data_IF_516310197376
#
_entry.id   IF_516310197376
#
_cell.length_a   1.000
_cell.length_b   1.000
_cell.length_c   1.000
_cell.angle_alpha   90.00
_cell.angle_beta   90.00
_cell.angle_gamma   90.00
#
_symmetry.space_group_name_H-M   'P 1'
#
loop_
_entity.id
_entity.type
_entity.pdbx_description
1 polymer ?
#
# COMPACT_ATOMS: atom_id res chain seq x y z
N UNK A 1 26.50 -26.31 -2.14
CA UNK A 1 25.67 -27.62 -1.70
C UNK A 1 24.78 -27.69 -3.24
N UNK A 2 25.19 -28.64 -3.65
CA UNK A 2 24.45 -29.30 -4.79
C UNK A 2 22.52 -28.64 -5.20
N UNK A 3 22.28 -27.63 -5.95
CA UNK A 3 20.97 -27.83 -6.13
C UNK A 3 20.45 -28.74 -6.12
N UNK A 4 20.36 -30.17 -6.08
CA UNK A 4 20.03 -31.63 -6.67
C UNK A 4 19.41 -32.25 -5.79
N UNK A 5 19.43 -31.39 -4.26
CA UNK A 5 18.52 -32.15 -2.88
C UNK A 5 17.01 -31.43 -2.84
N UNK A 6 16.42 -30.88 -3.72
CA UNK A 6 15.20 -30.22 -3.15
C UNK A 6 14.04 -30.59 -4.37
N UNK A 7 12.79 -31.05 -4.14
CA UNK A 7 11.61 -31.94 -5.18
C UNK A 7 11.54 -30.30 -5.58
N UNK A 8 11.31 -30.52 -6.91
CA UNK A 8 10.53 -29.37 -7.77
C UNK A 8 9.00 -28.97 -6.91
N UNK A 9 8.46 -27.96 -7.38
CA UNK A 9 7.42 -27.23 -7.10
C UNK A 9 6.12 -28.10 -7.88
N UNK A 10 5.46 -28.55 -7.65
CA UNK A 10 4.60 -29.33 -8.27
C UNK A 10 3.28 -28.19 -8.28
N UNK A 11 2.16 -28.35 -9.40
CA UNK A 11 1.14 -27.36 -9.97
C UNK A 11 -0.17 -27.62 -8.85
N UNK A 12 -0.30 -28.97 -7.89
CA UNK A 12 -0.87 -29.38 -6.69
C UNK A 12 -0.90 -28.46 -5.87
N UNK A 13 0.83 -28.86 -5.50
CA UNK A 13 1.05 -27.52 -4.43
C UNK A 13 1.06 -26.41 -4.50
N UNK A 14 0.68 -25.67 -5.50
CA UNK A 14 0.80 -24.33 -6.33
C UNK A 14 -0.72 -24.05 -6.27
N UNK A 15 -1.33 -24.68 -6.24
CA UNK A 15 -3.29 -24.80 -6.33
C UNK A 15 -3.20 -24.58 -4.67
N UNK A 16 -2.89 -25.48 -3.84
CA UNK A 16 -2.52 -25.63 -2.46
C UNK A 16 -2.56 -23.70 -1.79
N UNK A 17 -1.49 -23.48 -2.60
CA UNK A 17 -0.94 -22.51 -2.05
C UNK A 17 -2.04 -21.08 -2.26
N UNK A 18 -2.13 -20.81 -3.93
CA UNK A 18 -2.94 -19.74 -4.40
C UNK A 18 -4.36 -19.88 -4.06
N UNK A 19 -5.18 -20.92 -3.84
CA UNK A 19 -6.55 -20.90 -4.11
C UNK A 19 -6.98 -20.09 -3.00
N UNK A 20 -6.83 -20.58 -1.42
CA UNK A 20 -6.73 -19.78 -0.36
C UNK A 20 -6.98 -18.53 -0.43
N UNK A 21 -6.14 -17.72 -1.49
CA UNK A 21 -5.76 -16.47 -1.24
C UNK A 21 -6.50 -15.83 -2.13
N UNK A 22 -7.71 -16.44 -2.56
CA UNK A 22 -8.91 -16.00 -2.95
C UNK A 22 -9.62 -14.53 -2.18
N UNK A 23 -10.88 -13.92 -2.85
CA UNK A 23 -11.53 -14.46 -3.77
C UNK A 23 -11.04 -14.43 -5.30
N UNK A 24 -11.04 -15.24 -6.40
CA UNK A 24 -10.20 -14.79 -7.71
C UNK A 24 -11.72 -14.67 -8.62
N UNK A 25 -11.31 -13.76 -9.34
CA UNK A 25 -12.45 -13.18 -10.60
C UNK A 25 -12.60 -14.15 -11.46
N UNK A 26 -13.42 -14.61 -12.73
CA UNK A 26 -13.72 -15.41 -13.58
C UNK A 26 -12.51 -15.30 -14.32
N UNK A 27 -12.26 -16.79 -14.95
CA UNK A 27 -10.57 -17.22 -16.17
C UNK A 27 -11.41 -16.50 -17.06
N UNK A 28 -11.57 -15.23 -17.77
CA UNK A 28 -12.29 -15.13 -18.78
C UNK A 28 -11.92 -13.69 -19.36
N UNK A 29 -11.28 -13.40 -20.79
CA UNK A 29 -10.66 -12.39 -21.35
C UNK A 29 -11.32 -11.55 -21.43
N UNK A 30 -12.63 -11.24 -20.99
CA UNK A 30 -13.45 -9.97 -21.11
C UNK A 30 -13.40 -9.60 -19.70
N UNK A 31 -12.57 -9.77 -18.87
CA UNK A 31 -12.56 -9.82 -17.49
C UNK A 31 -11.29 -8.67 -17.20
N UNK A 32 -11.20 -8.39 -16.01
CA UNK A 32 -9.82 -7.57 -16.15
C UNK A 32 -8.36 -8.82 -15.36
N UNK A 33 -7.67 -8.87 -16.15
CA UNK A 33 -6.35 -9.88 -16.00
C UNK A 33 -6.01 -9.79 -14.50
N UNK A 34 -5.32 -10.79 -13.56
CA UNK A 34 -4.47 -10.71 -12.78
C UNK A 34 -3.18 -10.92 -13.00
N UNK A 35 -2.49 -9.55 -12.61
CA UNK A 35 -1.36 -8.98 -12.93
C UNK A 35 -0.01 -9.77 -11.87
N UNK A 36 0.74 -9.90 -12.76
CA UNK A 36 2.52 -10.41 -11.76
C UNK A 36 3.54 -9.80 -12.22
N UNK A 37 4.17 -9.02 -11.23
CA UNK A 37 5.13 -8.60 -11.45
C UNK A 37 6.28 -9.56 -11.77
N UNK A 38 7.00 -9.13 -12.85
CA UNK A 38 8.22 -10.58 -13.48
C UNK A 38 9.73 -9.73 -13.68
N UNK A 39 10.48 -9.96 -12.67
CA UNK A 39 12.02 -9.19 -12.58
C UNK A 39 12.66 -10.25 -13.65
N UNK A 40 12.55 -11.27 -14.21
CA UNK A 40 13.53 -11.88 -14.87
C UNK A 40 14.41 -12.49 -14.42
N UNK A 41 14.21 -12.94 -12.83
CA UNK A 41 14.99 -13.52 -11.91
C UNK A 41 14.30 -15.23 -11.83
N UNK A 42 15.12 -16.08 -11.19
CA UNK A 42 14.69 -17.24 -10.89
C UNK A 42 12.98 -17.29 -10.03
N UNK A 43 12.74 -16.56 -8.85
CA UNK A 43 11.49 -16.53 -8.53
C UNK A 43 10.38 -16.24 -9.05
N UNK A 44 11.06 -14.80 -9.70
CA UNK A 44 9.63 -14.32 -10.84
C UNK A 44 9.15 -15.05 -11.82
N UNK A 45 9.67 -15.77 -12.27
CA UNK A 45 9.71 -16.75 -13.53
C UNK A 45 9.40 -18.04 -13.14
N UNK A 46 9.22 -18.37 -12.03
CA UNK A 46 9.20 -19.94 -11.56
C UNK A 46 7.27 -19.44 -11.05
N UNK A 47 7.01 -17.66 -10.39
CA UNK A 47 5.70 -17.73 -10.02
C UNK A 47 5.38 -17.73 -11.61
N UNK A 48 5.49 -16.74 -12.54
CA UNK A 48 4.81 -16.61 -14.04
C UNK A 48 4.42 -17.74 -14.39
N UNK A 49 5.45 -18.81 -14.41
CA UNK A 49 5.28 -20.52 -14.87
C UNK A 49 4.01 -21.04 -14.19
N UNK A 50 4.27 -21.09 -12.58
CA UNK A 50 2.79 -21.86 -12.07
C UNK A 50 1.33 -21.18 -12.18
N UNK A 51 1.64 -20.38 -12.58
CA UNK A 51 0.64 -19.11 -12.65
C UNK A 51 -0.13 -19.52 -14.09
N UNK A 52 0.57 -19.53 -15.43
CA UNK A 52 0.32 -20.35 -16.72
C UNK A 52 -0.10 -20.70 -17.10
N UNK A 53 -0.35 -21.97 -15.47
CA UNK A 53 -0.54 -23.20 -15.64
C UNK A 53 -2.08 -23.54 -14.56
N UNK A 54 -2.46 -21.89 -13.88
CA UNK A 54 -3.14 -22.20 -12.93
C UNK A 54 -4.53 -21.44 -13.68
N UNK A 55 -4.76 -20.78 -14.78
CA UNK A 55 -5.21 -19.74 -14.90
C UNK A 55 -5.19 -19.30 -16.65
N UNK A 56 -5.82 -18.79 -17.67
CA UNK A 56 -5.21 -18.42 -19.03
C UNK A 56 -5.37 -16.71 -19.07
N UNK A 57 -6.03 -15.91 -18.34
CA UNK A 57 -6.15 -14.01 -18.06
C UNK A 57 -5.20 -13.70 -17.04
N UNK A 58 -4.17 -13.53 -17.19
CA UNK A 58 -2.90 -13.07 -17.02
C UNK A 58 -2.12 -12.30 -17.78
N UNK A 59 -1.90 -11.20 -16.71
CA UNK A 59 -0.56 -10.23 -17.71
C UNK A 59 0.49 -9.99 -16.68
N UNK A 60 1.53 -9.99 -17.48
CA UNK A 60 2.81 -9.43 -16.56
C UNK A 60 3.27 -8.43 -16.83
N UNK A 61 3.97 -8.03 -15.79
CA UNK A 61 4.13 -6.14 -15.63
C UNK A 61 6.26 -6.51 -15.32
N UNK A 62 6.73 -6.08 -16.44
CA UNK A 62 8.13 -6.32 -16.50
C UNK A 62 8.89 -4.98 -16.04
N UNK A 63 9.62 -4.30 -14.98
CA UNK A 63 10.05 -3.16 -14.44
C UNK A 63 11.37 -3.14 -15.31
N UNK A 64 11.57 -2.07 -16.34
CA UNK A 64 12.93 -1.94 -16.56
C UNK A 64 12.97 -0.28 -15.54
N UNK A 65 14.31 -0.74 -14.60
CA UNK A 65 15.02 0.37 -13.91
C UNK A 65 15.59 1.16 -14.68
N UNK A 66 15.89 1.13 -15.60
CA UNK A 66 17.33 1.93 -16.50
C UNK A 66 18.70 2.05 -15.25
N UNK A 67 19.09 1.19 -14.27
CA UNK A 67 20.18 1.43 -13.26
C UNK A 67 21.25 0.85 -13.42
N UNK A 68 21.19 0.13 -15.21
CA UNK A 68 22.37 -0.10 -15.74
C UNK A 68 22.16 -0.62 -17.20
N UNK A 69 23.16 -0.27 -17.72
CA UNK A 69 23.39 -0.80 -19.22
C UNK A 69 22.18 -2.17 -19.56
N UNK A 70 22.30 -3.02 -19.08
CA UNK A 70 21.82 -4.19 -19.37
C UNK A 70 20.49 -4.20 -19.17
N UNK A 71 19.86 -3.21 -18.03
CA UNK A 71 18.86 -2.86 -17.54
C UNK A 71 17.28 -3.99 -18.59
N UNK A 72 17.46 -2.79 -20.25
CA UNK A 72 16.64 -2.78 -20.85
C UNK A 72 16.12 -4.64 -21.86
N UNK A 73 17.60 -4.71 -22.30
CA UNK A 73 17.98 -6.15 -22.58
C UNK A 73 17.53 -7.08 -21.67
N UNK A 74 17.44 -6.92 -20.19
CA UNK A 74 17.48 -8.24 -19.70
C UNK A 74 15.48 -8.15 -19.56
N UNK A 75 14.97 -6.80 -19.68
CA UNK A 75 13.68 -6.66 -19.85
C UNK A 75 13.06 -7.64 -21.03
N UNK A 76 13.76 -7.09 -22.05
CA UNK A 76 13.01 -7.82 -23.58
C UNK A 76 13.43 -9.22 -23.44
N UNK A 77 14.50 -9.94 -22.81
CA UNK A 77 14.80 -11.36 -22.68
C UNK A 77 13.60 -11.92 -22.34
N UNK A 78 13.07 -11.17 -20.99
CA UNK A 78 11.89 -11.94 -19.67
C UNK A 78 10.88 -11.71 -20.96
N UNK A 79 10.63 -10.53 -21.38
CA UNK A 79 9.44 -10.69 -21.91
C UNK A 79 9.26 -11.81 -23.22
N UNK A 80 10.81 -12.10 -24.18
CA UNK A 80 10.55 -13.26 -24.65
C UNK A 80 10.35 -14.70 -24.05
N UNK A 81 10.57 -14.97 -22.67
CA UNK A 81 10.57 -15.74 -21.71
C UNK A 81 8.87 -15.88 -21.90
N UNK A 82 8.46 -15.21 -21.02
CA UNK A 82 7.00 -14.81 -21.52
C UNK A 82 6.31 -14.98 -21.83
N UNK A 83 6.42 -14.43 -23.16
CA UNK A 83 5.77 -15.19 -24.40
C UNK A 83 5.41 -16.22 -24.81
N UNK A 84 7.05 -17.26 -24.36
CA UNK A 84 6.68 -18.85 -24.17
C UNK A 84 5.35 -19.54 -23.51
N UNK A 85 5.53 -19.08 -22.60
CA UNK A 85 4.79 -19.16 -21.81
C UNK A 85 3.08 -19.09 -21.84
N UNK A 86 3.11 -18.46 -22.95
CA UNK A 86 1.62 -17.32 -23.56
C UNK A 86 1.08 -16.69 -22.51
N UNK A 87 2.22 -15.59 -21.76
CA UNK A 87 1.96 -14.86 -21.08
C UNK A 87 2.29 -13.23 -21.52
N UNK A 88 0.69 -12.72 -21.55
CA UNK A 88 1.12 -11.48 -22.12
C UNK A 88 2.04 -10.55 -21.24
N UNK A 89 2.83 -9.57 -21.74
CA UNK A 89 3.59 -8.34 -21.10
C UNK A 89 3.45 -7.14 -21.21
N UNK A 90 3.96 -5.99 -19.84
CA UNK A 90 4.39 -4.95 -20.50
C UNK A 90 5.22 -4.64 -20.38
N UNK A 91 6.41 -4.26 -20.51
CA UNK A 91 7.39 -3.37 -20.15
C UNK A 91 7.08 -1.97 -19.31
N UNK A 92 7.68 -2.22 -18.62
CA UNK A 92 7.38 -0.71 -17.29
C UNK A 92 9.07 0.06 -17.24
N UNK A 93 9.21 1.43 -18.27
CA UNK A 93 10.09 2.03 -18.14
C UNK A 93 9.97 3.22 -16.83
N UNK A 94 11.07 2.91 -16.36
CA UNK A 94 11.10 4.13 -15.09
C UNK A 94 12.23 5.12 -15.09
N UNK A 95 11.92 6.27 -15.71
CA UNK A 95 12.26 7.43 -16.38
C UNK A 95 12.72 8.14 -14.48
N UNK A 96 14.10 8.82 -14.50
CA UNK A 96 14.44 9.91 -13.94
C UNK A 96 14.65 9.59 -12.33
N UNK A 97 15.29 8.34 -12.38
CA UNK A 97 15.82 7.90 -10.41
C UNK A 97 16.87 8.94 -10.64
N UNK A 98 16.92 9.87 -9.96
CA UNK A 98 18.66 10.49 -9.27
C UNK A 98 19.09 9.95 -8.65
N UNK A 99 20.45 9.61 -8.81
CA UNK A 99 21.48 9.07 -8.01
C UNK A 99 21.53 9.88 -6.83
N UNK A 100 21.61 9.05 -5.80
CA UNK A 100 22.49 9.71 -4.50
C UNK A 100 22.21 8.66 -3.32
N UNK A 101 22.05 9.11 -2.26
CA UNK A 101 21.54 8.37 -0.85
C UNK A 101 20.06 8.22 -1.04
N UNK A 102 19.87 6.93 -0.61
CA UNK A 102 18.14 6.43 -0.42
C UNK A 102 17.86 6.04 -1.78
N UNK A 103 18.77 5.92 -3.14
CA UNK A 103 18.00 5.45 -4.19
C UNK A 103 17.58 4.00 -4.36
N UNK A 104 17.79 3.22 -3.63
CA UNK A 104 17.41 1.75 -3.45
C UNK A 104 15.99 1.85 -2.96
N UNK A 105 15.71 3.41 -1.65
CA UNK A 105 14.18 2.99 -1.33
C UNK A 105 13.34 3.94 -2.25
N UNK A 106 14.12 4.84 -3.13
CA UNK A 106 12.99 5.63 -4.21
C UNK A 106 13.09 4.45 -5.38
N UNK A 107 13.74 3.78 -6.00
CA UNK A 107 13.42 2.92 -6.62
C UNK A 107 12.90 1.81 -6.49
N UNK A 108 12.35 1.38 -5.34
CA UNK A 108 12.02 0.85 -4.83
C UNK A 108 10.29 1.33 -5.27
N UNK A 109 10.19 2.36 -4.32
CA UNK A 109 8.64 3.29 -4.66
C UNK A 109 8.20 3.26 -5.87
N UNK A 110 8.90 3.75 -6.54
CA UNK A 110 9.19 3.98 -7.90
C UNK A 110 8.44 2.58 -8.78
N UNK A 111 9.27 1.78 -8.35
CA UNK A 111 8.64 0.47 -8.94
C UNK A 111 6.88 0.22 -8.40
N UNK A 112 7.15 0.17 -7.59
CA UNK A 112 5.82 -0.18 -6.87
C UNK A 112 4.62 0.43 -7.44
N UNK A 113 4.86 2.38 -7.62
CA UNK A 113 4.16 3.58 -7.76
C UNK A 113 3.39 3.17 -9.41
N UNK A 114 4.49 2.62 -10.38
CA UNK A 114 4.38 2.39 -11.93
C UNK A 114 3.71 0.75 -11.97
N UNK A 115 3.97 -0.10 -11.13
CA UNK A 115 3.32 -1.45 -11.20
C UNK A 115 1.25 -0.56 -10.58
N UNK A 116 1.14 0.11 -9.70
CA UNK A 116 0.33 0.07 -9.49
C UNK A 116 -0.61 1.46 -10.48
N UNK A 117 -0.10 2.06 -11.31
CA UNK A 117 -0.77 2.38 -12.36
C UNK A 117 -0.93 1.65 -13.47
N UNK A 118 0.00 1.00 -13.72
CA UNK A 118 0.15 0.09 -14.57
C UNK A 118 -1.26 -0.99 -14.56
N UNK A 119 -1.50 -1.36 -13.48
CA UNK A 119 -2.71 -2.42 -12.60
C UNK A 119 -3.77 -1.51 -13.10
N UNK A 120 -3.82 -0.14 -12.27
CA UNK A 120 -5.25 0.37 -12.50
C UNK A 120 -5.69 1.33 -14.06
N UNK A 121 -4.33 1.05 -14.97
CA UNK A 121 -4.96 1.35 -16.24
C UNK A 121 -5.69 0.04 -16.88
N UNK A 122 -4.55 -1.07 -16.21
CA UNK A 122 -5.39 -2.37 -17.02
C UNK A 122 -6.82 -3.06 -16.21
N UNK A 123 -7.24 -2.12 -15.15
CA UNK A 123 -8.09 -2.99 -14.26
C UNK A 123 -7.50 -4.17 -13.35
N UNK A 124 -6.48 -4.70 -13.51
CA UNK A 124 -5.93 -5.38 -12.51
C UNK A 124 -6.49 -5.11 -11.16
N UNK A 125 -6.76 -6.23 -10.43
CA UNK A 125 -7.10 -6.05 -8.54
C UNK A 125 -6.47 -6.10 -8.22
N UNK A 126 -5.48 -7.75 -8.18
CA UNK A 126 -4.64 -8.62 -8.11
C UNK A 126 -3.33 -8.23 -8.94
N UNK A 127 -2.25 -7.93 -7.81
CA UNK A 127 -0.90 -8.19 -8.44
C UNK A 127 -0.02 -8.67 -7.89
N UNK A 128 0.29 -10.43 -8.05
CA UNK A 128 1.23 -11.10 -7.50
C UNK A 128 2.75 -11.01 -7.74
N UNK A 129 3.53 -11.29 -6.48
CA UNK A 129 5.00 -11.24 -6.15
C UNK A 129 5.25 -11.97 -5.86
N UNK A 130 6.49 -12.44 -6.60
CA UNK A 130 7.39 -13.69 -6.14
C UNK A 130 8.44 -14.39 -5.07
N UNK A 131 7.71 -13.59 -4.25
CA UNK A 131 8.50 -13.22 -2.59
C UNK A 131 8.14 -14.66 -1.95
N UNK A 132 9.48 -15.19 -1.65
CA UNK A 132 9.53 -16.67 -1.53
C UNK A 132 9.82 -16.91 0.40
N UNK A 133 10.13 -17.96 0.71
CA UNK A 133 10.27 -18.06 2.69
C UNK A 133 11.54 -17.72 2.69
N UNK A 134 12.63 -17.76 1.76
CA UNK A 134 13.96 -17.16 1.85
C UNK A 134 13.83 -15.33 2.65
N UNK A 135 13.26 -14.67 1.37
CA UNK A 135 13.08 -13.22 1.47
C UNK A 135 11.98 -13.05 3.12
N UNK A 136 11.34 -13.79 3.53
CA UNK A 136 10.67 -13.78 4.55
C UNK A 136 11.90 -13.75 5.92
N UNK A 137 12.64 -14.47 5.70
CA UNK A 137 13.68 -14.69 6.73
C UNK A 137 14.26 -14.24 6.89
N UNK A 138 15.36 -13.14 5.65
CA UNK A 138 15.74 -11.97 6.17
C UNK A 138 14.98 -10.82 6.13
N UNK A 139 13.66 -10.72 5.85
CA UNK A 139 13.18 -9.49 6.62
C UNK A 139 12.67 -9.58 7.74
N UNK A 140 12.71 -10.91 8.59
CA UNK A 140 12.36 -11.48 10.10
C UNK A 140 13.65 -11.00 10.80
N UNK A 141 14.96 -11.50 10.03
CA UNK A 141 15.94 -11.38 10.82
C UNK A 141 16.54 -9.73 10.78
N UNK A 142 16.57 -8.55 9.53
CA UNK A 142 16.61 -7.39 9.60
C UNK A 142 15.62 -6.89 11.04
N UNK A 143 14.72 -6.88 10.81
CA UNK A 143 13.65 -6.30 12.05
C UNK A 143 14.03 -7.08 13.22
N UNK A 144 14.37 -7.97 13.58
CA UNK A 144 15.09 -8.32 14.75
C UNK A 144 16.58 -7.36 14.72
N UNK A 145 17.03 -7.54 14.08
CA UNK A 145 18.69 -6.36 14.38
C UNK A 145 18.14 -4.94 14.09
N UNK A 146 16.52 -4.88 13.78
CA UNK A 146 16.84 -3.48 14.41
C UNK A 146 16.06 -2.89 15.57
N UNK A 147 15.62 -3.91 16.14
CA UNK A 147 14.82 -3.94 17.72
C UNK A 147 13.69 -3.86 17.41
N UNK A 148 12.65 -4.25 16.22
CA UNK A 148 11.29 -3.95 15.51
C UNK A 148 10.51 -5.30 16.90
N UNK A 149 9.83 -3.80 17.21
CA UNK A 149 8.43 -4.89 18.83
C UNK A 149 7.64 -6.19 17.46
N UNK A 150 6.78 -7.02 18.29
CA UNK A 150 6.00 -8.18 18.03
C UNK A 150 5.43 -8.37 16.17
N UNK A 151 5.03 -7.30 16.37
CA UNK A 151 3.86 -6.92 15.12
C UNK A 151 5.13 -6.52 13.95
N UNK A 152 5.88 -6.26 14.37
CA UNK A 152 7.31 -5.94 13.15
C UNK A 152 7.64 -7.44 12.94
N UNK A 153 7.60 -8.55 13.69
CA UNK A 153 8.57 -9.88 13.59
C UNK A 153 7.62 -10.38 12.85
N UNK A 154 6.05 -9.89 12.25
CA UNK A 154 5.57 -10.60 11.61
C UNK A 154 5.38 -10.84 9.83
N UNK A 155 6.57 -10.10 9.88
CA UNK A 155 7.16 -10.32 8.69
C UNK A 155 6.62 -9.58 7.05
N UNK A 156 6.25 -9.70 6.25
CA UNK A 156 5.95 -9.64 5.19
C UNK A 156 4.01 -10.69 4.66
N UNK A 157 3.14 -10.01 4.88
CA UNK A 157 1.65 -10.40 4.90
C UNK A 157 1.80 -11.47 3.09
N UNK A 158 0.83 -12.83 3.17
CA UNK A 158 0.50 -13.19 2.47
C UNK A 158 -0.26 -12.08 1.17
N UNK A 159 -0.95 -11.45 1.83
CA UNK A 159 -2.34 -10.22 1.21
C UNK A 159 -1.87 -9.27 2.06
N UNK A 160 -2.01 -8.31 1.35
CA UNK A 160 -2.14 -6.66 1.75
C UNK A 160 -3.27 -6.03 1.13
N UNK A 161 -3.82 -5.53 1.15
CA UNK A 161 -5.00 -4.70 0.61
C UNK A 161 -4.84 -3.43 0.79
N UNK A 162 -4.38 -3.05 -0.53
CA UNK A 162 -3.82 -1.34 -0.76
C UNK A 162 -5.22 -0.73 -0.91
N UNK A 163 -5.77 0.49 -1.51
CA UNK A 163 -6.76 1.20 -1.74
C UNK A 163 -7.55 0.99 -3.03
N UNK A 164 -6.67 0.21 -4.08
CA UNK A 164 -7.34 0.06 -5.21
C UNK A 164 -6.57 -1.07 -5.84
N UNK A 165 -6.38 -1.78 -4.82
CA UNK A 165 -4.80 -2.82 -5.23
C UNK A 165 -4.99 -4.12 -4.28
N UNK A 166 -4.97 -5.34 -4.83
CA UNK A 166 -4.43 -6.70 -3.33
C UNK A 166 -3.20 -6.92 -3.84
N UNK A 167 -1.98 -6.41 -3.10
CA UNK A 167 -0.65 -7.76 -3.21
C UNK A 167 -0.97 -8.98 -2.99
N UNK A 168 -0.68 -10.17 -3.52
CA UNK A 168 -0.57 -11.39 -3.25
C UNK A 168 1.01 -12.26 -3.76
N UNK A 169 1.35 -12.44 -2.36
CA UNK A 169 2.67 -13.61 -2.55
C UNK A 169 2.27 -14.77 -2.26
N UNK A 170 2.11 -15.29 -3.31
CA UNK A 170 1.25 -17.21 -3.10
C UNK A 170 2.76 -18.49 -2.80
N UNK A 171 4.07 -17.58 -3.07
CA UNK A 171 4.96 -18.68 -2.93
C UNK A 171 5.82 -18.18 -1.36
N UNK A 172 5.63 -17.55 -0.38
CA UNK A 172 6.02 -16.66 0.93
C UNK A 172 6.31 -18.44 1.57
N UNK A 173 5.75 -19.27 1.52
CA UNK A 173 5.89 -20.45 2.65
C UNK A 173 7.20 -21.08 1.69
N UNK A 174 7.25 -21.22 0.60
CA UNK A 174 8.11 -22.09 -0.53
C UNK A 174 9.83 -21.65 -0.59
N UNK A 175 10.84 -22.72 0.09
CA UNK A 175 12.01 -22.84 -0.31
C UNK A 175 12.58 -22.09 -1.48
N UNK A 176 13.86 -20.71 -1.77
CA UNK A 176 13.84 -21.02 -3.23
C UNK A 176 14.56 -21.54 -4.06
N UNK A 177 14.89 -22.84 -3.17
CA UNK A 177 15.52 -24.13 -4.02
C UNK A 177 14.88 -24.61 -4.96
N UNK A 178 13.74 -24.94 -4.13
CA UNK A 178 12.18 -25.58 -5.04
C UNK A 178 12.08 -24.83 -6.29
N UNK A 179 11.71 -23.63 -5.94
CA UNK A 179 11.70 -22.28 -7.30
C UNK A 179 12.98 -22.92 -8.69
N UNK A 180 13.90 -22.59 -8.12
CA UNK A 180 15.24 -23.36 -9.19
C UNK A 180 14.89 -24.61 -9.49
N UNK A 181 15.05 -25.49 -8.73
CA UNK A 181 14.43 -26.68 -9.04
C UNK A 181 13.45 -26.78 -10.36
N UNK A 182 12.32 -26.35 -10.23
CA UNK A 182 11.24 -26.29 -11.16
C UNK A 182 11.62 -25.80 -12.41
N UNK A 183 12.42 -24.30 -12.18
CA UNK A 183 12.54 -24.39 -13.80
C UNK A 183 14.00 -25.32 -14.08
N UNK A 184 14.81 -25.81 -13.71
CA UNK A 184 15.48 -26.48 -14.36
C UNK A 184 14.77 -27.77 -14.55
N UNK A 185 14.28 -28.44 -14.00
CA UNK A 185 13.27 -29.52 -14.66
C UNK A 185 12.14 -29.07 -16.00
N UNK A 186 12.07 -27.60 -15.51
CA UNK A 186 11.08 -27.12 -17.31
C UNK A 186 12.06 -26.64 -18.12
N UNK A 187 13.49 -26.84 -17.80
CA UNK A 187 14.62 -26.49 -18.54
C UNK A 187 14.34 -24.79 -19.21
N UNK A 188 13.63 -24.05 -18.39
CA UNK A 188 13.92 -22.26 -18.20
C UNK A 188 14.75 -22.02 -17.33
N UNK A 189 15.57 -21.08 -18.38
CA UNK A 189 16.66 -19.80 -18.15
C UNK A 189 16.24 -18.81 -16.97
N UNK A 190 17.12 -18.68 -16.22
CA UNK A 190 16.36 -16.87 -15.20
C UNK A 190 18.09 -15.68 -15.86
N UNK A 191 17.11 -14.77 -15.40
CA UNK A 191 18.52 -14.04 -15.21
C UNK A 191 19.31 -13.94 -14.27
N UNK A 192 20.83 -14.02 -13.79
CA UNK A 192 21.19 -13.79 -12.14
C UNK A 192 21.23 -12.07 -12.47
N UNK A 193 21.19 -11.65 -11.50
CA UNK A 193 21.06 -10.00 -11.47
C UNK A 193 22.71 -10.10 -10.35
N UNK A 194 23.88 -9.73 -11.07
CA UNK A 194 25.05 -9.44 -10.60
C UNK A 194 25.38 -9.08 -9.35
N UNK A 195 24.40 -8.11 -8.94
CA UNK A 195 24.03 -7.23 -7.68
C UNK A 195 23.63 -7.83 -6.38
N UNK A 196 22.98 -9.49 -6.73
CA UNK A 196 22.88 -10.32 -5.40
C UNK A 196 24.25 -11.11 -5.25
N UNK A 197 25.18 -10.69 -5.36
CA UNK A 197 26.44 -11.43 -4.53
C UNK A 197 27.21 -9.54 -4.22
N UNK A 198 26.98 -8.80 -4.06
CA UNK A 198 27.07 -7.58 -3.75
C UNK A 198 27.20 -7.49 -2.21
N UNK A 199 27.93 -7.58 -1.55
CA UNK A 199 28.41 -7.69 -0.23
C UNK A 199 28.35 -6.26 0.50
N UNK A 200 28.19 -5.46 -0.18
CA UNK A 200 27.86 -3.66 0.58
C UNK A 200 25.85 -3.73 0.68
N UNK A 201 25.02 -4.16 -0.06
CA UNK A 201 23.90 -4.60 0.39
C UNK A 201 23.66 -5.43 1.84
N UNK A 202 23.11 -4.57 2.46
CA UNK A 202 23.03 -5.59 3.65
C UNK A 202 21.69 -6.77 3.48
N UNK A 203 21.12 -6.66 2.35
CA UNK A 203 20.10 -7.59 2.38
C UNK A 203 20.89 -9.04 1.66
N UNK A 204 21.88 -8.69 1.06
CA UNK A 204 23.06 -10.16 0.48
C UNK A 204 24.07 -10.63 2.01
N UNK A 205 24.31 -9.09 2.52
CA UNK A 205 25.10 -10.03 3.80
C UNK A 205 24.36 -11.20 4.79
N UNK A 206 23.16 -10.39 4.95
CA UNK A 206 22.05 -11.29 5.34
C UNK A 206 21.71 -12.61 4.90
N UNK A 207 21.46 -12.78 3.27
CA UNK A 207 21.20 -14.10 2.78
C UNK A 207 22.75 -14.68 2.55
N UNK A 208 23.93 -14.39 3.00
CA UNK A 208 25.40 -14.89 2.75
C UNK A 208 25.03 -15.20 4.58
N UNK A 209 24.70 -14.77 5.55
CA UNK A 209 25.01 -15.37 6.90
C UNK A 209 23.79 -16.49 6.86
N UNK A 210 22.58 -16.47 6.36
CA UNK A 210 22.18 -17.25 6.19
C UNK A 210 22.49 -18.64 5.83
N UNK A 211 23.27 -18.78 4.23
CA UNK A 211 23.56 -19.86 3.70
C UNK A 211 24.76 -19.97 4.01
N UNK A 212 25.64 -19.61 5.09
CA UNK A 212 26.90 -20.35 5.91
C UNK A 212 27.33 -21.08 6.98
N UNK A 213 26.06 -21.29 7.69
CA UNK A 213 25.81 -22.29 8.83
C UNK A 213 25.47 -23.23 8.88
N UNK A 214 25.92 -25.11 9.34
CA UNK A 214 25.59 -26.41 9.12
C UNK A 214 24.38 -26.71 10.01
N UNK A 215 23.55 -25.88 10.75
CA UNK A 215 22.88 -25.47 11.50
C UNK A 215 21.19 -24.59 11.08
N UNK A 216 21.48 -24.73 10.10
CA UNK A 216 20.83 -23.73 8.73
C UNK A 216 19.07 -24.00 9.08
N UNK A 217 19.00 -25.71 8.37
CA UNK A 217 17.47 -25.68 8.24
C UNK A 217 16.22 -25.30 9.86
N UNK A 218 17.02 -25.31 10.51
CA UNK A 218 16.49 -24.74 12.53
C UNK A 218 16.48 -23.25 12.69
N UNK A 219 17.23 -22.56 12.22
CA UNK A 219 17.57 -21.10 11.91
C UNK A 219 16.54 -20.15 10.77
N UNK A 220 16.42 -20.75 9.85
CA UNK A 220 15.22 -20.27 9.31
C UNK A 220 13.61 -20.84 9.46
N UNK A 221 13.70 -22.02 10.04
CA UNK A 221 12.55 -22.41 9.93
C UNK A 221 11.54 -21.74 11.47
N UNK A 222 12.65 -21.57 12.52
CA UNK A 222 12.44 -20.68 13.56
C UNK A 222 12.20 -19.30 13.45
N UNK A 223 12.96 -18.23 12.50
CA UNK A 223 12.40 -17.53 11.96
C UNK A 223 11.29 -17.52 10.95
N UNK A 224 10.73 -18.59 10.49
CA UNK A 224 9.38 -18.36 9.41
C UNK A 224 8.38 -19.11 10.81
N UNK A 225 8.74 -19.47 11.66
CA UNK A 225 7.65 -20.16 12.52
C UNK A 225 7.31 -18.85 13.31
N UNK A 226 8.46 -17.76 14.24
CA UNK A 226 7.81 -16.59 14.41
C UNK A 226 7.30 -15.52 14.22
N UNK A 227 7.76 -15.58 12.57
CA UNK A 227 6.95 -14.93 11.75
C UNK A 227 5.27 -15.25 11.79
N UNK A 228 4.91 -16.11 11.57
CA UNK A 228 4.02 -17.09 11.61
C UNK A 228 3.08 -16.87 12.95
N UNK A 229 3.47 -16.85 13.86
CA UNK A 229 2.79 -16.50 15.62
C UNK A 229 2.44 -15.13 15.24
N UNK A 230 3.76 -14.20 15.41
CA UNK A 230 3.66 -12.89 15.44
C UNK A 230 2.52 -12.54 14.31
N UNK A 231 2.42 -12.88 12.86
CA UNK A 231 1.16 -12.39 12.06
C UNK A 231 0.16 -13.08 12.37
N UNK A 232 -0.28 -13.91 13.12
CA UNK A 232 -1.52 -14.40 13.94
C UNK A 232 -1.59 -13.52 15.31
N UNK A 233 -1.09 -12.78 15.76
CA UNK A 233 -1.44 -12.35 16.97
C UNK A 233 -1.67 -10.70 16.70
N UNK A 234 -0.64 -10.47 15.32
CA UNK A 234 -1.11 -9.21 14.34
C UNK A 234 -2.55 -9.21 13.98
N UNK A 235 -3.02 -10.34 13.76
CA UNK A 235 -4.17 -9.92 12.50
C UNK A 235 -5.17 -10.12 13.65
N UNK A 236 -4.77 -11.10 14.78
CA UNK A 236 -6.15 -10.68 16.10
C UNK A 236 -6.13 -9.57 16.22
N UNK A 237 -4.78 -8.45 16.86
CA UNK A 237 -5.42 -6.96 17.34
C UNK A 237 -5.79 -6.32 16.24
N UNK A 238 -5.46 -6.44 14.89
CA UNK A 238 -5.96 -5.46 13.58
C UNK A 238 -7.44 -5.84 13.72
N UNK A 239 -7.97 -7.02 13.89
CA UNK A 239 -9.19 -7.29 14.07
C UNK A 239 -10.32 -6.79 15.51
N UNK A 240 -9.59 -7.17 16.33
CA UNK A 240 -9.63 -6.42 17.72
C UNK A 240 -9.97 -4.40 17.90
N UNK A 241 -9.26 -4.33 16.99
CA UNK A 241 -8.68 -2.63 16.77
C UNK A 241 -10.22 -2.04 15.77
N UNK A 242 -10.70 -3.03 14.70
CA UNK A 242 -11.34 -2.61 13.67
C UNK A 242 -12.87 -2.94 13.94
N UNK A 243 -13.38 -4.10 15.62
CA UNK A 243 -14.22 -3.60 15.68
C UNK A 243 -14.41 -2.63 17.00
N UNK A 244 -13.34 -2.20 17.56
CA UNK A 244 -13.14 -1.23 18.39
C UNK A 244 -13.27 0.53 17.50
N UNK A 245 -13.00 0.41 16.08
CA UNK A 245 -13.28 1.56 15.22
C UNK A 245 -14.63 1.60 15.44
N UNK A 246 -14.96 0.85 14.29
CA UNK A 246 -16.71 0.76 14.34
C UNK A 246 -17.83 0.66 15.13
N UNK A 247 -17.35 0.70 16.43
CA UNK A 247 -18.06 0.53 17.43
C UNK A 247 -18.20 2.48 18.49
N UNK A 248 -16.83 2.94 17.92
CA UNK A 248 -16.58 4.48 18.60
C UNK A 248 -16.39 5.55 17.86
N UNK A 249 -16.11 5.52 16.43
CA UNK A 249 -15.58 6.12 15.08
C UNK A 249 -16.45 6.16 13.90
N UNK A 250 -16.98 7.69 14.63
CA UNK A 250 -17.57 8.28 12.68
C UNK A 250 -16.83 8.60 11.95
N UNK A 251 -16.37 8.55 10.84
CA UNK A 251 -15.88 8.88 9.86
C UNK A 251 -17.08 10.08 9.01
N UNK A 252 -16.87 11.32 8.77
CA UNK A 252 -17.60 12.36 8.23
C UNK A 252 -16.90 12.30 6.80
N UNK A 253 -17.51 12.38 5.95
CA UNK A 253 -17.03 13.12 4.20
C UNK A 253 -16.19 14.09 4.25
N UNK A 254 -16.75 15.25 5.14
CA UNK A 254 -15.98 16.47 5.30
C UNK A 254 -14.61 16.49 5.81
N UNK A 255 -13.88 15.06 6.17
CA UNK A 255 -12.62 14.59 6.21
C UNK A 255 -12.41 14.94 8.33
N UNK A 256 -13.46 14.37 8.76
CA UNK A 256 -12.97 14.54 10.66
C UNK A 256 -13.79 13.54 10.83
N UNK A 257 -13.24 12.78 12.06
CA UNK A 257 -13.67 12.05 13.00
C UNK A 257 -14.69 12.15 14.29
N UNK A 258 -15.66 11.73 14.44
CA UNK A 258 -16.12 11.90 16.11
C UNK A 258 -16.00 10.57 16.50
N UNK A 259 -15.97 10.92 18.14
CA UNK A 259 -15.59 9.76 18.69
C UNK A 259 -16.31 9.67 19.99
N UNK A 260 -17.02 8.49 20.32
CA UNK A 260 -18.08 8.52 20.97
C UNK A 260 -16.85 7.59 22.05
N UNK A 261 -16.34 7.27 22.51
CA UNK A 261 -15.40 6.59 23.92
C UNK A 261 -14.45 7.87 24.54
N UNK A 262 -14.51 7.87 25.60
CA UNK A 262 -13.53 8.57 26.37
C UNK A 262 -12.31 8.28 26.55
N UNK A 263 -11.78 7.17 26.33
CA UNK A 263 -10.77 6.40 25.96
C UNK A 263 -10.56 5.32 24.59
N UNK A 264 -9.45 5.62 23.77
CA UNK A 264 -8.94 4.76 23.09
C UNK A 264 -7.36 3.60 22.81
N UNK A 265 -7.39 3.13 22.39
CA UNK A 265 -6.16 2.47 22.56
C UNK A 265 -5.02 2.68 21.70
N UNK A 266 -3.52 3.20 21.92
CA UNK A 266 -2.45 3.94 20.98
C UNK A 266 -2.59 3.48 19.62
N UNK A 267 -2.82 2.25 19.25
CA UNK A 267 -2.80 1.91 17.32
C UNK A 267 -3.84 2.43 16.89
N UNK A 268 -5.13 2.10 17.58
CA UNK A 268 -6.64 2.79 17.01
C UNK A 268 -6.47 4.33 16.98
N UNK A 269 -6.41 5.00 18.49
CA UNK A 269 -6.10 6.82 17.79
C UNK A 269 -4.80 6.99 16.91
N UNK A 270 -4.00 5.80 16.79
CA UNK A 270 -2.80 6.41 15.54
C UNK A 270 -3.37 6.28 14.15
N UNK A 271 -4.54 5.56 13.97
CA UNK A 271 -5.08 5.21 12.88
C UNK A 271 -5.94 5.60 12.14
N UNK A 272 -6.88 6.26 13.59
CA UNK A 272 -7.35 7.68 13.14
C UNK A 272 -6.78 8.82 12.43
N UNK A 273 -5.47 8.96 13.48
CA UNK A 273 -4.51 10.39 13.15
C UNK A 273 -3.82 10.13 11.99
N UNK A 274 -3.57 9.22 11.38
CA UNK A 274 -2.90 8.70 10.29
C UNK A 274 -4.00 9.29 9.01
N UNK A 275 -5.30 8.38 9.42
CA UNK A 275 -6.34 9.06 8.36
C UNK A 275 -6.82 10.41 8.21
N UNK A 276 -7.27 10.91 9.16
CA UNK A 276 -7.76 12.22 9.37
C UNK A 276 -6.62 13.11 8.80
N UNK A 277 -4.82 13.06 9.19
CA UNK A 277 -3.93 13.74 9.34
C UNK A 277 -3.64 13.42 7.05
N UNK A 278 -4.07 12.17 6.37
CA UNK A 278 -3.63 12.23 5.49
C UNK A 278 -1.89 11.04 5.47
N UNK A 279 -1.16 11.45 6.32
CA UNK A 279 -0.48 11.51 6.54
C UNK A 279 0.28 9.52 6.47
N UNK A 280 1.17 9.07 5.97
CA UNK A 280 1.72 7.71 5.47
C UNK A 280 2.19 7.52 6.78
N UNK A 281 2.34 8.46 8.02
CA UNK A 281 3.17 7.08 9.42
C UNK A 281 1.74 7.74 10.12
N UNK A 282 1.90 7.11 11.05
CA UNK A 282 1.30 7.45 12.47
C UNK A 282 2.25 8.59 13.62
N UNK A 283 1.87 9.10 14.17
CA UNK A 283 2.49 9.68 15.21
C UNK A 283 3.51 8.87 15.77
N UNK A 284 4.53 9.23 16.63
CA UNK A 284 5.51 8.39 17.66
C UNK A 284 4.90 7.74 19.09
N UNK A 285 4.74 6.59 19.35
CA UNK A 285 3.97 5.97 20.07
C UNK A 285 4.06 6.45 21.68
N UNK A 286 5.06 7.10 21.89
CA UNK A 286 5.16 8.07 23.36
C UNK A 286 3.96 8.85 23.06
N UNK A 287 3.75 9.63 22.03
CA UNK A 287 2.75 10.72 21.83
C UNK A 287 1.04 10.31 22.04
N UNK A 288 1.30 8.86 21.73
CA UNK A 288 0.04 8.02 21.91
C UNK A 288 -0.63 8.11 23.05
N UNK A 289 0.77 7.13 23.89
CA UNK A 289 0.42 6.64 24.96
C UNK A 289 -0.14 7.85 25.78
N UNK A 290 0.58 8.85 25.87
CA UNK A 290 0.26 9.97 26.56
C UNK A 290 -1.25 10.49 26.50
N UNK A 291 -1.49 9.92 25.55
CA UNK A 291 -3.53 10.24 24.82
C UNK A 291 -4.63 9.29 25.47
N UNK A 292 -3.94 7.97 26.24
CA UNK A 292 -5.05 7.21 26.94
C UNK A 292 -6.40 8.08 27.37
N UNK A 293 -6.46 9.11 27.78
CA UNK A 293 -6.94 9.82 27.84
C UNK A 293 -6.88 10.86 27.10
N UNK A 294 -8.43 11.23 26.42
CA UNK A 294 -8.52 12.12 25.38
C UNK A 294 -8.81 13.66 26.18
N UNK A 295 -7.90 14.66 25.83
CA UNK A 295 -7.83 15.76 25.93
C UNK A 295 -8.07 17.37 24.44
N UNK A 296 -8.35 18.19 25.06
CA UNK A 296 -8.13 19.17 23.73
C UNK A 296 -6.77 19.51 23.57
N UNK A 297 -6.07 18.94 22.74
CA UNK A 297 -4.70 19.22 21.77
C UNK A 297 -5.08 19.07 20.74
N UNK A 298 -3.51 19.62 19.54
CA UNK A 298 -2.57 19.19 18.31
C UNK A 298 -1.71 18.13 18.12
N UNK A 299 -2.41 16.78 17.85
CA UNK A 299 -1.21 15.61 17.58
C UNK A 299 -0.98 15.47 16.26
N UNK A 300 0.07 15.17 15.45
CA UNK A 300 0.08 14.49 14.15
C UNK A 300 -0.21 15.64 12.97
N UNK A 301 -0.69 16.62 13.10
CA UNK A 301 -1.28 17.54 12.22
C UNK A 301 -3.00 17.40 12.41
N UNK A 302 -3.71 16.87 13.95
CA UNK A 302 -4.83 16.78 13.93
C UNK A 302 -5.22 17.25 15.41
N UNK A 303 -6.19 18.37 15.35
CA UNK A 303 -6.69 18.93 16.34
C UNK A 303 -7.86 17.65 17.00
N UNK A 304 -8.16 17.68 18.41
CA UNK A 304 -8.71 17.07 19.07
C UNK A 304 -9.67 17.72 20.31
N UNK A 305 -10.83 18.08 20.32
CA UNK A 305 -11.60 18.61 20.93
C UNK A 305 -12.78 18.13 21.26
N UNK A 306 -13.52 18.63 22.41
CA UNK A 306 -14.66 18.28 22.93
C UNK A 306 -15.89 18.07 21.20
N UNK A 307 -16.95 17.39 21.50
CA UNK A 307 -17.48 17.49 19.72
C UNK A 307 -18.63 18.70 20.10
N UNK A 308 -18.83 18.85 21.54
CA UNK A 308 -19.75 20.11 21.51
C UNK A 308 -21.23 19.86 20.41
N UNK A 309 -21.95 20.94 20.45
CA UNK A 309 -22.84 20.65 19.37
C UNK A 309 -22.60 19.41 18.13
N UNK A 310 -22.05 18.57 17.70
CA UNK A 310 -22.22 17.35 17.34
C UNK A 310 -22.16 16.19 18.14
N UNK A 311 -22.25 16.49 19.30
CA UNK A 311 -22.96 15.37 20.48
C UNK A 311 -22.00 15.18 21.53
N UNK A 312 -21.94 13.67 22.16
CA UNK A 312 -21.34 13.39 22.64
C UNK A 312 -19.53 13.04 22.28
N UNK A 313 -18.22 13.13 23.43
CA UNK A 313 -17.37 12.68 22.91
C UNK A 313 -16.37 13.59 22.33
N UNK A 314 -15.76 13.55 21.32
CA UNK A 314 -14.72 14.00 21.04
C UNK A 314 -14.81 14.40 19.38
N UNK A 315 -14.16 15.22 18.89
CA UNK A 315 -14.25 15.46 17.75
C UNK A 315 -12.67 15.54 17.20
N UNK A 316 -12.15 14.85 15.96
CA UNK A 316 -10.81 14.58 15.42
C UNK A 316 -10.75 15.62 14.10
N UNK A 317 -10.25 16.29 13.82
CA UNK A 317 -10.10 17.20 12.68
C UNK A 317 -8.76 17.68 11.99
N UNK A 318 -8.24 17.78 11.22
CA UNK A 318 -6.94 18.60 10.46
C UNK A 318 -6.99 19.94 10.82
N UNK A 319 -5.88 20.06 11.67
CA UNK A 319 -5.04 21.07 11.88
C UNK A 319 -4.52 22.23 10.94
N UNK A 320 -4.94 22.93 10.24
CA UNK A 320 -5.17 24.49 9.24
C UNK A 320 -3.49 24.89 9.23
N UNK A 321 -2.78 24.83 10.05
CA UNK A 321 -1.50 24.96 9.64
C UNK A 321 -0.60 23.64 9.35
N UNK A 322 -0.89 22.49 9.16
CA UNK A 322 -0.26 21.30 8.82
C UNK A 322 -1.05 21.00 7.41
N UNK A 323 -1.93 22.23 6.69
CA UNK A 323 -2.79 21.48 5.50
C UNK A 323 -1.55 21.79 4.44
N UNK A 324 -1.69 21.30 3.27
CA UNK A 324 -1.08 21.60 2.08
C UNK A 324 -1.97 23.30 1.75
N UNK A 325 -0.86 23.80 0.90
CA UNK A 325 -1.59 24.99 0.78
C UNK A 325 -2.37 24.52 -1.04
N UNK A 326 -3.36 25.55 -1.34
CA UNK A 326 -3.95 25.30 -2.89
C UNK A 326 -3.32 25.17 -3.33
N UNK A 327 -3.67 24.20 -4.36
CA UNK A 327 -3.42 23.36 -5.96
C UNK A 327 -4.59 23.70 -6.69
N UNK A 328 -3.52 23.51 -7.78
CA UNK A 328 -3.90 23.96 -9.14
C UNK A 328 -5.00 22.52 -9.64
N UNK A 329 -6.43 22.65 -9.61
CA UNK A 329 -7.22 21.03 -10.53
C UNK A 329 -6.53 20.60 -11.14
N UNK A 330 -6.65 19.34 -11.44
CA UNK A 330 -6.06 18.31 -12.84
C UNK A 330 -6.98 17.01 -12.33
N UNK A 331 -7.06 16.32 -13.79
CA UNK A 331 -8.37 15.45 -13.71
C UNK A 331 -7.60 14.08 -12.23
N UNK A 332 -6.62 14.39 -11.97
CA UNK A 332 -6.37 12.95 -10.79
C UNK A 332 -5.61 14.16 -9.75
N UNK A 333 -6.45 14.93 -9.30
CA UNK A 333 -6.28 15.96 -8.02
C UNK A 333 -6.58 15.42 -7.29
N UNK A 334 -5.70 15.08 -6.14
CA UNK A 334 -5.54 15.04 -4.75
C UNK A 334 -5.39 15.84 -3.87
N UNK A 335 -5.80 16.91 -3.06
CA UNK A 335 -6.01 17.73 -1.88
C UNK A 335 -5.85 17.38 -0.83
N UNK A 336 -3.90 17.66 -0.06
CA UNK A 336 -4.42 17.31 1.68
C UNK A 336 -3.99 15.99 1.52
N UNK A 337 -3.38 14.87 0.59
CA UNK A 337 -3.05 13.59 0.59
C UNK A 337 -4.52 13.24 0.79
N UNK A 338 -6.12 13.35 0.86
CA UNK A 338 -7.38 12.91 1.55
C UNK A 338 -8.43 13.59 0.77
N UNK A 339 -8.49 14.27 -0.25
CA UNK A 339 -9.83 14.93 -0.91
C UNK A 339 -9.25 14.59 -2.54
N UNK A 340 -9.97 13.70 -3.01
CA UNK A 340 -10.12 13.66 -4.46
C UNK A 340 -10.70 14.74 -5.13
N UNK A 341 -10.73 15.10 -6.09
CA UNK A 341 -11.67 16.24 -6.71
C UNK A 341 -12.07 15.31 -8.00
N UNK A 342 -13.66 15.16 -7.97
CA UNK A 342 -13.88 14.92 -9.30
C UNK A 342 -14.43 16.17 -10.17
N UNK A 343 -14.29 16.51 -11.60
CA UNK A 343 -15.02 17.53 -11.98
C UNK A 343 -15.44 16.87 -13.47
N UNK A 344 -16.60 16.73 -13.95
CA UNK A 344 -17.26 15.87 -15.02
C UNK A 344 -16.49 16.33 -16.50
N UNK A 345 -16.17 15.51 -17.27
CA UNK A 345 -15.71 15.48 -18.59
C UNK A 345 -16.19 16.51 -19.17
N UNK A 346 -15.13 17.75 -19.80
CA UNK A 346 -15.29 18.56 -20.75
C UNK A 346 -15.67 20.03 -19.62
N UNK A 347 -15.69 19.82 -18.08
CA UNK A 347 -16.41 21.17 -17.41
C UNK A 347 -14.85 21.32 -16.40
N UNK A 348 -13.90 20.72 -16.95
CA UNK A 348 -12.55 22.04 -16.50
C UNK A 348 -12.11 23.41 -16.99
N UNK A 349 -11.89 24.05 -15.89
CA UNK A 349 -11.57 25.19 -16.12
C UNK A 349 -9.57 25.53 -15.71
N UNK A 350 -9.16 26.50 -16.64
CA UNK A 350 -8.26 26.85 -16.27
C UNK A 350 -7.95 27.88 -15.07
N UNK A 351 -6.91 27.78 -14.30
CA UNK A 351 -7.00 28.67 -12.96
C UNK A 351 -7.65 28.61 -11.70
N UNK A 352 -8.45 27.13 -11.71
CA UNK A 352 -8.83 26.89 -10.67
C UNK A 352 -8.26 25.97 -9.75
N UNK A 353 -8.38 26.37 -8.32
CA UNK A 353 -7.57 25.99 -7.13
C UNK A 353 -8.34 24.78 -6.63
N UNK A 354 -7.82 24.12 -5.67
CA UNK A 354 -8.51 23.16 -4.45
C UNK A 354 -7.81 23.61 -2.99
N UNK A 355 -8.38 24.23 -1.76
CA UNK A 355 -7.93 24.39 -0.93
C UNK A 355 -8.32 24.39 0.37
N UNK A 356 -8.26 24.80 1.46
CA UNK A 356 -8.70 25.23 2.93
C UNK A 356 -9.99 26.48 2.59
N UNK A 357 -10.98 26.41 3.53
CA UNK A 357 -11.93 27.03 3.26
C UNK A 357 -11.36 28.57 3.66
N UNK A 358 -10.65 28.39 4.71
CA UNK A 358 -10.04 29.48 5.52
C UNK A 358 -10.97 30.51 6.61
N UNK A 359 -10.93 31.45 6.23
CA UNK A 359 -11.81 32.99 6.68
C UNK A 359 -13.22 33.02 5.50
N UNK A 360 -13.08 32.29 4.59
CA UNK A 360 -14.34 32.14 3.77
C UNK A 360 -15.18 32.09 4.45
N UNK A 361 -15.43 30.87 5.31
CA UNK A 361 -16.55 30.43 6.19
C UNK A 361 -17.54 31.23 7.04
N UNK A 362 -17.04 32.33 6.81
CA UNK A 362 -17.78 33.51 7.88
C UNK A 362 -19.17 33.61 7.15
N UNK A 363 -19.24 33.67 5.80
CA UNK A 363 -20.13 33.87 4.94
C UNK A 363 -21.72 32.75 5.04
N UNK A 364 -20.83 31.59 5.54
CA UNK A 364 -21.69 30.58 5.81
C UNK A 364 -21.93 30.04 6.85
N UNK A 365 -21.27 30.54 8.08
CA UNK A 365 -20.70 29.84 9.28
C UNK A 365 -22.39 29.38 10.37
N UNK A 366 -23.76 30.73 9.89
CA UNK A 366 -25.29 30.08 10.30
C UNK A 366 -26.16 28.76 9.46
N UNK A 367 -25.19 28.30 8.68
CA UNK A 367 -25.61 27.35 7.91
C UNK A 367 -25.82 26.23 8.41
N UNK A 368 -24.63 25.21 9.42
CA UNK A 368 -24.17 24.61 10.07
C UNK A 368 -24.00 24.37 11.30
N UNK A 369 -24.28 23.36 12.17
CA UNK A 369 -23.38 23.25 13.84
C UNK A 369 -22.30 23.42 14.01
N UNK A 370 -21.00 23.31 12.05
CA UNK A 370 -19.74 23.17 12.86
C UNK A 370 -19.24 23.99 13.68
N UNK A 371 -18.05 23.73 14.41
CA UNK A 371 -17.04 24.57 15.24
C UNK A 371 -16.39 25.51 13.72
N UNK A 372 -16.06 26.66 14.44
CA UNK A 372 -15.61 27.86 13.12
C UNK A 372 -13.92 27.09 13.12
N UNK A 373 -13.77 26.23 13.60
CA UNK A 373 -12.37 25.70 13.76
C UNK A 373 -12.08 24.49 12.15
N UNK A 374 -13.05 23.81 12.36
CA UNK A 374 -13.40 22.77 11.97
C UNK A 374 -13.99 23.10 10.08
N UNK A 375 -15.00 24.22 10.10
CA UNK A 375 -15.19 24.89 8.98
C UNK A 375 -13.98 25.48 8.33
N UNK A 376 -12.65 26.25 8.82
CA UNK A 376 -11.51 26.39 8.10
C UNK A 376 -10.74 25.66 7.43
N UNK A 377 -11.22 24.37 7.60
CA UNK A 377 -10.17 23.30 7.47
C UNK A 377 -11.25 22.69 5.94
N UNK A 378 -12.45 22.90 6.12
CA UNK A 378 -12.90 22.30 4.73
C UNK A 378 -12.74 22.50 3.53
N UNK A 379 -12.59 21.39 2.89
CA UNK A 379 -12.24 21.64 1.37
C UNK A 379 -13.32 22.96 0.33
N UNK A 380 -12.38 23.66 -0.34
CA UNK A 380 -13.02 24.26 -1.51
C UNK A 380 -12.77 25.12 -2.51
N UNK A 381 -13.43 24.97 -3.59
CA UNK A 381 -12.87 25.45 -4.50
C UNK A 381 -12.74 26.63 -5.03
N UNK A 382 -11.68 26.89 -5.63
CA UNK A 382 -11.18 29.01 -5.49
C UNK A 382 -11.01 28.80 -7.35
N UNK A 383 -11.44 30.38 -7.47
CA UNK A 383 -10.85 31.37 -8.64
C UNK A 383 -10.25 32.08 -8.18
N UNK A 384 -8.39 31.62 -8.63
CA UNK A 384 -7.88 33.21 -7.47
C UNK A 384 -8.19 32.92 -6.11
N UNK A 385 -8.48 34.26 -5.63
CA UNK A 385 -8.96 35.01 -4.45
C UNK A 385 -10.55 34.51 -4.07
N UNK A 386 -11.47 34.22 -4.85
CA UNK A 386 -12.88 34.31 -4.80
C UNK A 386 -13.16 32.87 -4.73
N UNK A 387 -14.33 32.25 -3.93
CA UNK A 387 -14.49 31.67 -3.26
C UNK A 387 -15.43 31.42 -4.56
N UNK A 388 -15.64 29.75 -5.26
CA UNK A 388 -16.50 29.41 -6.04
C UNK A 388 -17.85 27.82 -5.69
N UNK A 389 -17.14 27.06 -4.86
CA UNK A 389 -17.80 26.00 -4.16
C UNK A 389 -17.42 25.45 -2.71
N UNK A 390 -18.05 25.54 -2.11
CA UNK A 390 -18.15 24.55 -0.93
C UNK A 390 -18.77 23.34 -0.70
N UNK A 391 -18.13 22.19 -1.82
CA UNK A 391 -19.56 20.76 -1.83
C UNK A 391 -20.30 20.11 -0.63
N UNK A 392 -18.68 20.00 0.28
CA UNK A 392 -19.53 19.56 1.83
C UNK A 392 -20.24 20.02 2.42
N UNK A 393 -20.50 21.54 1.50
CA UNK A 393 -21.87 22.26 2.73
C UNK A 393 -22.90 22.59 1.62
N UNK A 394 -22.99 21.76 1.09
CA UNK A 394 -23.72 22.15 -0.77
C UNK A 394 -23.46 23.67 -1.06
N UNK A 395 -22.82 24.48 -1.17
CA UNK A 395 -22.46 25.60 -1.13
C UNK A 395 -21.56 25.40 -2.84
N UNK A 396 -22.72 26.24 -4.04
CA UNK A 396 -21.93 26.56 -5.27
C UNK A 396 -22.63 27.73 -5.51
N UNK A 397 -21.28 28.91 -5.38
CA UNK A 397 -22.05 29.96 -5.89
C UNK A 397 -21.95 30.92 -7.86
N UNK A 398 -21.31 29.32 -7.96
CA UNK A 398 -21.61 29.65 -9.48
C UNK A 398 -22.57 28.21 -10.23
N UNK A 399 -23.03 28.17 -10.89
CA UNK A 399 -23.77 27.23 -11.74
C UNK A 399 -23.24 26.25 -12.37
N UNK A 400 -22.16 26.29 -13.35
CA UNK A 400 -21.69 25.82 -13.95
C UNK A 400 -20.54 24.73 -13.14
N UNK A 401 -20.46 24.79 -11.72
CA UNK A 401 -19.90 23.97 -10.51
C UNK A 401 -20.00 23.45 -10.11
N UNK A 402 -21.97 23.17 -10.46
CA UNK A 402 -22.96 22.84 -9.26
C UNK A 402 -22.04 20.84 -9.69
N UNK A 403 -21.90 20.65 -10.39
CA UNK A 403 -21.84 19.20 -10.52
C UNK A 403 -20.50 18.66 -10.15
N UNK A 404 -19.68 19.43 -9.12
CA UNK A 404 -17.97 19.36 -9.21
C UNK A 404 -18.29 18.82 -7.70
N UNK A 405 -17.31 17.99 -7.39
CA UNK A 405 -17.41 16.82 -6.13
C UNK A 405 -15.72 17.22 -5.33
N UNK A 406 -15.84 16.88 -3.94
CA UNK A 406 -14.26 16.57 -3.67
C UNK A 406 -14.81 15.36 -2.62
N UNK A 407 -14.22 14.54 -2.72
CA UNK A 407 -14.63 13.31 -1.96
C UNK A 407 -13.35 13.14 -1.19
N UNK A 408 -13.60 12.69 0.01
CA UNK A 408 -13.21 12.49 1.33
C UNK A 408 -12.02 10.32 1.27
N UNK A 409 -11.00 10.69 0.53
CA UNK A 409 -10.33 9.88 0.45
C UNK A 409 -8.95 9.51 0.71
N UNK A 410 -8.91 9.16 1.98
CA UNK A 410 -7.31 8.99 2.48
C UNK A 410 -6.92 8.17 2.16
N UNK A 411 -5.50 7.90 1.43
CA UNK A 411 -4.45 7.36 1.03
C UNK A 411 -4.27 5.70 2.12
N UNK A 412 -4.23 6.16 3.02
CA UNK A 412 -4.22 4.78 4.31
C UNK A 412 -5.34 5.05 4.82
N UNK A 413 -5.83 3.81 5.25
CA UNK A 413 -7.70 3.31 5.50
C UNK A 413 -7.22 2.96 7.06
N UNK A 414 -8.32 3.71 7.92
CA UNK A 414 -7.78 3.50 9.20
C UNK A 414 -7.57 1.69 9.55
N UNK A 415 -8.51 0.92 9.21
CA UNK A 415 -8.26 -0.57 9.36
C UNK A 415 -7.40 -1.00 8.44
N UNK A 416 -7.14 -2.05 8.62
CA UNK A 416 -5.54 -2.78 7.79
C UNK A 416 -6.05 -4.08 7.81
N UNK A 417 -6.09 -4.27 5.89
CA UNK A 417 -6.47 -6.25 5.92
C UNK A 417 -5.13 -6.59 5.70
N UNK A 418 -4.26 -7.13 6.46
CA UNK A 418 -3.28 -8.12 6.16
C UNK A 418 -3.67 -9.66 6.14
N UNK A 419 -3.31 -10.40 5.06
CA UNK A 419 -3.38 -12.10 6.08
C UNK A 419 -2.43 -12.55 5.60
N UNK A 420 -1.64 -12.67 6.88
CA UNK A 420 -0.05 -13.16 7.30
C UNK A 420 -0.02 -14.54 6.88
N UNK A 421 -0.87 -15.46 7.35
CA UNK A 421 -0.75 -16.88 7.31
C UNK A 421 -1.93 -17.00 7.37
N UNK A 422 -2.29 -18.72 6.89
CA UNK A 422 -3.96 -18.91 6.51
C UNK A 422 -4.89 -18.18 6.93
N UNK A 423 -6.05 -19.27 6.55
CA UNK A 423 -7.33 -19.25 7.37
C UNK A 423 -7.14 -20.26 8.52
#
# INVERSE_FOLDING_TARGET
MDDLSFPPLTQNEFNQYIEPLGPWGEDKDNIPPIAVAVSGGADSLCLALMLSRWRKNIHAFIVDHQLRTSSGQEAIITQNRLSRLSIPSTILTLNNLNAGAALEERARIARYDALFDACSKKGCLDLLLGHHAGDQAETVLMRIRAGSAADGLAGMALIMDLPNIRLVRPLLSVPPQRLRATLKKENIVWIEDPSNQDMRIRRNQLRKELSTSSQQSGAISTLLQRSREEGRNRMKKDKEQADLLVQHVEIRPEGFALLSASTIESRALGAIIRTISGSIYAPVSQSLERLRHLRSMTVGGVKIQPAGRLGDGWLMFREEAAMQKRVQVTPDCIWDHRFRVIIPDGQMKDGIEVGALGDGYKQFAHRNTFPSALLRVLPAFWDRQTLIAVPHLNIFLQSDVKNWQIIFQPKQPMTQSYLFWGI
#
